data_IF_942232600824
#
_entry.id   IF_942232600824
#
_cell.length_a   1.000
_cell.length_b   1.000
_cell.length_c   1.000
_cell.angle_alpha   90.00
_cell.angle_beta   90.00
_cell.angle_gamma   90.00
#
_symmetry.space_group_name_H-M   'P 1'
#
loop_
_entity.id
_entity.type
_entity.pdbx_description
1 polymer ?
#
# COMPACT_ATOMS: atom_id res chain seq x y z
N UNK A 1 -10.87 3.77 -7.32
CA UNK A 1 -12.22 4.78 -6.02
C UNK A 1 -12.46 5.71 -7.16
N UNK A 2 -11.78 6.85 -8.21
CA UNK A 2 -12.17 7.58 -8.43
C UNK A 2 -13.69 7.57 -9.42
N UNK A 3 -13.04 6.35 -10.21
CA UNK A 3 -14.76 5.73 -11.05
C UNK A 3 -15.80 5.95 -10.09
N UNK A 4 -15.69 4.95 -9.28
CA UNK A 4 -16.81 4.66 -8.37
C UNK A 4 -17.27 5.85 -7.49
N UNK A 5 -16.72 6.93 -7.12
CA UNK A 5 -17.16 8.07 -6.72
C UNK A 5 -17.58 8.89 -7.40
N UNK A 6 -16.89 8.98 -9.26
CA UNK A 6 -17.56 9.66 -9.83
C UNK A 6 -18.77 9.02 -10.33
N UNK A 7 -19.34 7.85 -10.46
CA UNK A 7 -20.41 6.99 -10.72
C UNK A 7 -22.03 7.28 -9.39
N UNK A 8 -20.81 7.74 -8.12
CA UNK A 8 -21.99 7.55 -6.71
C UNK A 8 -22.71 8.95 -6.82
N UNK A 9 -21.86 10.55 -6.60
CA UNK A 9 -21.83 11.50 -6.76
C UNK A 9 -23.03 12.03 -8.12
N UNK A 10 -22.54 11.46 -9.10
CA UNK A 10 -23.30 12.05 -10.48
C UNK A 10 -24.15 11.64 -10.77
N UNK A 11 -24.51 10.22 -9.67
CA UNK A 11 -25.67 9.47 -10.10
C UNK A 11 -26.85 10.42 -8.94
N UNK A 12 -26.26 10.86 -7.64
CA UNK A 12 -27.05 11.20 -6.65
C UNK A 12 -27.27 12.61 -6.93
N UNK A 13 -26.53 13.68 -7.64
CA UNK A 13 -27.06 14.81 -8.12
C UNK A 13 -27.98 14.80 -9.23
N UNK A 14 -27.65 13.88 -9.91
CA UNK A 14 -28.77 14.09 -11.50
C UNK A 14 -29.81 13.35 -11.33
N UNK A 15 -29.88 12.55 -10.53
CA UNK A 15 -31.16 12.04 -10.13
C UNK A 15 -31.69 12.82 -8.68
N UNK A 16 -31.66 13.70 -7.89
CA UNK A 16 -31.72 14.68 -7.25
C UNK A 16 -32.68 16.23 -8.37
N UNK A 17 -31.98 16.16 -9.52
CA UNK A 17 -32.33 17.19 -10.54
C UNK A 17 -33.67 16.81 -11.08
N UNK A 18 -33.14 15.54 -11.20
CA UNK A 18 -34.37 14.54 -12.23
C UNK A 18 -35.51 14.42 -11.37
N UNK A 19 -35.44 14.17 -10.17
CA UNK A 19 -37.10 14.02 -9.26
C UNK A 19 -37.54 15.24 -9.14
N UNK A 20 -36.79 16.50 -8.55
CA UNK A 20 -36.78 18.16 -9.21
C UNK A 20 -37.66 18.35 -10.44
N UNK A 21 -37.11 18.00 -11.22
CA UNK A 21 -37.57 18.84 -12.19
C UNK A 21 -38.98 17.89 -12.81
N UNK A 22 -38.93 16.64 -12.68
CA UNK A 22 -39.83 16.08 -13.26
C UNK A 22 -41.41 16.05 -12.10
N UNK A 23 -41.20 17.03 -11.15
CA UNK A 23 -42.13 17.13 -9.88
C UNK A 23 -43.17 18.53 -10.37
N UNK A 24 -42.04 19.33 -10.99
CA UNK A 24 -42.77 20.62 -11.88
C UNK A 24 -43.43 20.51 -13.71
N UNK A 25 -42.94 19.74 -14.51
CA UNK A 25 -42.55 19.64 -15.38
C UNK A 25 -43.51 18.47 -15.86
N UNK A 26 -43.19 16.95 -14.78
CA UNK A 26 -44.22 15.92 -14.82
C UNK A 26 -44.22 15.62 -16.49
N UNK A 27 -42.61 14.96 -16.99
CA UNK A 27 -42.22 14.30 -18.03
C UNK A 27 -43.47 13.04 -18.37
N UNK A 28 -44.27 13.23 -19.26
CA UNK A 28 -44.89 12.05 -20.27
C UNK A 28 -44.59 10.63 -20.68
N UNK A 29 -42.85 10.70 -20.68
CA UNK A 29 -42.15 9.32 -20.73
C UNK A 29 -42.03 8.64 -19.53
N UNK A 30 -42.06 8.98 -18.38
CA UNK A 30 -42.27 8.12 -17.34
C UNK A 30 -43.14 7.08 -17.29
N UNK A 31 -44.16 7.59 -17.53
CA UNK A 31 -45.34 6.57 -17.58
C UNK A 31 -45.64 5.31 -18.36
N UNK A 32 -44.36 5.57 -20.08
CA UNK A 32 -44.76 5.00 -20.71
C UNK A 32 -43.20 3.57 -20.42
N UNK A 33 -43.77 2.55 -21.34
CA UNK A 33 -42.50 1.09 -20.82
C UNK A 33 -41.35 1.58 -21.04
N UNK A 34 -40.33 1.03 -20.08
CA UNK A 34 -38.78 1.18 -20.49
C UNK A 34 -38.44 0.52 -22.25
N UNK A 35 -38.47 1.04 -23.13
CA UNK A 35 -37.69 0.86 -24.53
C UNK A 35 -36.16 0.23 -24.45
N UNK A 36 -35.62 -0.79 -25.38
CA UNK A 36 -34.10 -0.33 -25.48
C UNK A 36 -32.95 0.41 -25.27
N UNK A 37 -33.95 1.54 -26.84
CA UNK A 37 -33.41 2.65 -27.35
C UNK A 37 -33.68 3.91 -26.42
N UNK A 38 -34.68 3.79 -25.63
CA UNK A 38 -34.66 4.93 -24.23
C UNK A 38 -34.34 4.75 -23.39
N UNK A 39 -33.54 3.44 -22.66
CA UNK A 39 -32.71 2.94 -21.30
C UNK A 39 -30.90 3.42 -22.43
N UNK A 40 -30.82 3.43 -23.32
CA UNK A 40 -29.57 3.87 -24.27
C UNK A 40 -29.09 5.26 -24.45
N UNK A 41 -30.22 5.75 -25.05
CA UNK A 41 -30.25 7.78 -24.86
C UNK A 41 -30.30 8.20 -23.22
N UNK A 42 -30.66 7.60 -22.37
CA UNK A 42 -30.97 8.08 -20.80
C UNK A 42 -29.72 7.96 -20.19
N UNK A 43 -29.11 6.32 -20.40
CA UNK A 43 -28.09 6.42 -20.19
C UNK A 43 -26.47 7.10 -20.18
N UNK A 44 -26.53 6.81 -22.00
CA UNK A 44 -25.67 8.18 -22.40
C UNK A 44 -25.55 9.72 -22.39
N UNK A 45 -26.79 10.15 -22.23
CA UNK A 45 -26.91 11.61 -21.58
C UNK A 45 -26.39 11.54 -20.27
N UNK A 46 -26.80 10.65 -19.57
CA UNK A 46 -26.23 10.88 -17.72
C UNK A 46 -24.75 10.65 -17.94
N UNK A 47 -24.28 10.30 -18.37
CA UNK A 47 -23.03 9.91 -18.60
C UNK A 47 -22.04 10.88 -19.30
N UNK A 48 -22.48 11.32 -19.99
CA UNK A 48 -21.42 13.06 -20.81
C UNK A 48 -22.49 14.05 -19.34
N UNK A 49 -23.54 13.92 -19.24
CA UNK A 49 -23.70 15.26 -18.20
C UNK A 49 -23.49 14.80 -16.54
N UNK A 50 -22.72 13.75 -16.12
CA UNK A 50 -21.91 13.74 -14.91
C UNK A 50 -20.34 13.41 -15.38
N UNK A 51 -20.24 13.72 -16.67
CA UNK A 51 -18.45 13.70 -17.21
C UNK A 51 -18.60 15.95 -16.98
N UNK A 52 -19.25 16.34 -17.98
CA UNK A 52 -19.59 17.74 -17.84
C UNK A 52 -19.56 18.37 -16.34
N UNK A 53 -20.06 18.18 -15.59
CA UNK A 53 -20.27 18.39 -14.22
C UNK A 53 -19.12 17.95 -13.40
N UNK A 54 -18.87 16.87 -13.73
CA UNK A 54 -17.32 16.79 -12.75
C UNK A 54 -15.92 17.10 -13.40
N UNK A 55 -15.96 16.87 -14.41
CA UNK A 55 -14.71 17.14 -15.01
C UNK A 55 -13.92 18.40 -14.94
N UNK A 56 -14.60 19.78 -13.60
CA UNK A 56 -13.80 20.81 -13.72
C UNK A 56 -13.09 20.39 -11.91
N UNK A 57 -13.77 19.48 -11.65
CA UNK A 57 -13.34 18.62 -10.23
C UNK A 57 -12.73 17.42 -10.24
N UNK A 58 -12.24 16.88 -11.71
CA UNK A 58 -11.01 16.37 -11.09
C UNK A 58 -9.88 15.85 -10.51
N UNK A 59 -9.38 17.05 -10.19
CA UNK A 59 -8.17 17.28 -9.12
C UNK A 59 -8.77 17.32 -7.38
N UNK A 60 -9.86 17.15 -7.04
CA UNK A 60 -10.84 17.15 -5.93
C UNK A 60 -11.00 15.97 -5.68
N UNK A 61 -11.79 14.87 -6.78
CA UNK A 61 -12.06 13.99 -7.39
C UNK A 61 -10.66 13.05 -6.78
N UNK A 62 -9.81 12.73 -7.44
CA UNK A 62 -8.18 12.77 -7.43
C UNK A 62 -8.16 12.53 -5.43
N UNK A 63 -8.01 13.61 -5.08
CA UNK A 63 -7.60 14.05 -3.54
C UNK A 63 -8.74 13.11 -2.53
N UNK A 64 -9.95 13.01 -3.29
CA UNK A 64 -10.97 11.75 -2.48
C UNK A 64 -10.57 10.81 -2.22
N UNK A 65 -10.45 10.14 -3.75
CA UNK A 65 -9.70 9.18 -3.72
C UNK A 65 -8.47 9.14 -2.62
N UNK A 66 -7.74 9.09 -2.87
CA UNK A 66 -6.80 9.47 -1.93
C UNK A 66 -6.99 9.65 -0.78
N UNK A 67 -7.68 9.90 -0.24
CA UNK A 67 -7.90 10.31 1.59
C UNK A 67 -8.89 8.61 1.39
N UNK A 68 -9.79 8.38 0.54
CA UNK A 68 -10.60 7.62 0.90
C UNK A 68 -9.99 5.91 0.89
N UNK A 69 -9.11 5.79 -0.49
CA UNK A 69 -7.87 4.74 -0.36
C UNK A 69 -6.53 5.34 0.66
N UNK A 70 -6.52 5.21 1.95
CA UNK A 70 -5.35 5.68 2.68
C UNK A 70 -4.31 4.50 2.29
N UNK A 71 -3.26 5.23 1.59
CA UNK A 71 -2.16 4.10 1.05
C UNK A 71 -1.35 3.54 2.52
N UNK A 72 -1.61 2.01 2.02
CA UNK A 72 -0.65 1.44 2.96
C UNK A 72 0.46 1.28 3.05
N UNK A 73 1.18 2.38 2.49
CA UNK A 73 2.28 2.16 2.51
C UNK A 73 3.53 1.90 3.05
N UNK A 74 3.18 0.82 4.71
CA UNK A 74 4.24 0.08 5.17
C UNK A 74 3.79 -1.45 5.39
N UNK A 75 2.82 -1.50 4.62
CA UNK A 75 2.73 -3.07 4.50
C UNK A 75 2.68 -3.87 3.46
N UNK A 76 3.35 -3.36 1.88
CA UNK A 76 2.98 -4.01 1.13
C UNK A 76 4.36 -4.78 0.39
N UNK A 77 5.31 -4.30 1.31
CA UNK A 77 6.80 -4.79 0.83
C UNK A 77 7.18 -6.22 1.36
N UNK A 78 6.49 -6.41 2.65
CA UNK A 78 6.59 -7.94 3.19
C UNK A 78 5.21 -8.75 2.76
N UNK A 79 4.41 -8.00 1.92
CA UNK A 79 3.61 -9.14 0.71
C UNK A 79 4.57 -9.36 -0.45
N UNK A 80 5.46 -8.94 -0.75
CA UNK A 80 6.18 -9.40 -1.55
C UNK A 80 6.32 -10.94 -0.90
N UNK A 81 6.31 -11.07 -0.02
CA UNK A 81 6.54 -12.53 0.45
C UNK A 81 5.52 -13.76 0.66
N UNK A 82 5.04 -13.45 -0.63
CA UNK A 82 3.73 -14.61 -1.13
C UNK A 82 4.10 -15.91 -0.75
N UNK A 83 3.82 -16.94 -0.36
CA UNK A 83 3.43 -18.32 -0.35
C UNK A 83 3.21 -18.97 -1.32
N UNK A 84 2.33 -18.47 -2.47
CA UNK A 84 2.32 -18.90 -4.21
C UNK A 84 3.88 -18.79 -4.60
N UNK A 85 4.60 -17.91 -4.58
CA UNK A 85 6.03 -18.23 -5.13
C UNK A 85 6.54 -19.08 -4.76
N UNK A 86 6.61 -20.08 -3.67
CA UNK A 86 7.34 -20.66 -3.41
C UNK A 86 7.02 -21.83 -4.40
N UNK A 87 6.59 -22.37 -5.17
CA UNK A 87 6.43 -23.10 -6.09
C UNK A 87 7.60 -22.61 -7.68
N UNK A 88 8.27 -21.29 -7.28
CA UNK A 88 9.18 -20.88 -8.24
C UNK A 88 10.20 -20.01 -7.16
N UNK A 89 11.29 -20.97 -6.25
CA UNK A 89 12.05 -20.54 -5.80
C UNK A 89 13.08 -19.36 -5.97
N UNK A 90 13.43 -19.79 -6.99
CA UNK A 90 14.46 -18.07 -7.92
C UNK A 90 13.88 -16.63 -7.60
N UNK A 91 12.56 -16.80 -8.37
CA UNK A 91 11.48 -15.70 -8.01
C UNK A 91 11.17 -15.42 -6.47
N UNK A 92 11.23 -16.21 -5.56
CA UNK A 92 11.09 -16.19 -4.04
C UNK A 92 12.06 -15.84 -3.79
N UNK A 93 12.97 -16.31 -3.98
CA UNK A 93 14.70 -15.30 -3.69
C UNK A 93 14.98 -13.83 -4.07
N UNK A 94 14.81 -13.42 -5.61
CA UNK A 94 14.47 -12.47 -5.74
C UNK A 94 13.80 -10.98 -5.08
N UNK A 95 12.29 -11.79 -5.07
CA UNK A 95 11.77 -11.50 -3.80
C UNK A 95 12.26 -10.46 -2.68
N UNK A 96 12.38 -11.59 -1.47
CA UNK A 96 13.11 -11.46 -0.80
C UNK A 96 14.57 -10.51 -0.07
N UNK A 97 15.47 -10.74 -1.44
CA UNK A 97 16.43 -9.45 -1.80
C UNK A 97 15.84 -8.44 -1.18
N UNK A 98 14.54 -7.50 -2.42
CA UNK A 98 14.30 -6.79 -2.12
C UNK A 98 13.89 -6.15 -0.77
N UNK A 99 13.17 -7.38 -0.29
CA UNK A 99 12.54 -7.27 1.48
C UNK A 99 14.16 -6.86 2.10
N UNK A 100 15.16 -7.72 1.65
CA UNK A 100 16.00 -7.53 3.06
C UNK A 100 16.44 -6.07 2.58
N UNK A 101 16.65 -5.46 1.20
CA UNK A 101 17.22 -4.12 1.07
C UNK A 101 16.65 -2.94 1.92
N UNK A 102 14.70 -3.06 1.92
CA UNK A 102 14.02 -2.50 2.88
C UNK A 102 14.67 -2.67 4.42
N UNK A 103 14.71 -3.68 4.85
CA UNK A 103 15.10 -4.02 5.97
C UNK A 103 16.30 -3.53 6.57
N UNK A 104 17.54 -3.19 5.45
CA UNK A 104 18.72 -2.50 5.94
C UNK A 104 18.15 -0.59 5.28
N UNK A 105 17.43 -0.28 4.77
CA UNK A 105 17.33 1.29 4.78
C UNK A 105 16.44 2.01 5.87
N UNK A 106 15.85 0.62 6.67
CA UNK A 106 15.63 1.06 7.85
C UNK A 106 16.15 1.10 8.99
N UNK A 107 17.30 -0.32 9.21
CA UNK A 107 18.59 0.12 9.36
C UNK A 107 19.22 1.19 9.94
N UNK A 108 19.52 1.84 8.63
CA UNK A 108 20.09 2.52 8.49
C UNK A 108 19.75 4.23 9.11
N UNK A 109 18.43 4.18 8.81
CA UNK A 109 17.52 5.57 9.78
C UNK A 109 17.37 4.99 10.95
N UNK A 110 17.26 4.26 11.42
CA UNK A 110 17.79 3.78 13.32
C UNK A 110 18.76 4.55 13.34
N UNK A 111 19.83 3.57 12.93
CA UNK A 111 21.36 4.49 13.09
C UNK A 111 21.73 5.40 12.82
N UNK A 112 21.49 6.10 12.13
CA UNK A 112 21.73 7.73 12.10
C UNK A 112 20.59 8.64 13.22
N UNK A 113 19.38 8.18 12.98
CA UNK A 113 18.47 8.74 14.45
C UNK A 113 19.13 8.18 16.04
N UNK A 114 20.14 7.29 15.86
CA UNK A 114 20.66 7.07 17.19
C UNK A 114 22.22 7.91 17.24
N UNK A 115 22.68 8.22 16.44
CA UNK A 115 23.78 9.24 16.07
C UNK A 115 23.43 10.79 16.52
N UNK A 116 22.38 11.27 16.17
CA UNK A 116 22.08 11.86 16.52
C UNK A 116 21.74 12.56 17.77
N UNK A 117 21.49 11.84 18.40
CA UNK A 117 21.20 12.66 19.75
C UNK A 117 22.54 12.69 20.82
N UNK A 118 24.01 11.68 20.41
CA UNK A 118 25.08 12.04 20.93
C UNK A 118 25.42 13.78 20.89
N UNK A 119 24.34 14.00 20.01
CA UNK A 119 25.15 15.79 19.83
C UNK A 119 24.12 16.67 20.59
N UNK A 120 22.95 16.13 20.45
CA UNK A 120 21.54 17.12 21.65
C UNK A 120 20.76 15.88 21.82
N UNK A 121 20.38 15.62 23.29
CA UNK A 121 19.88 14.58 23.94
C UNK A 121 18.20 15.32 23.80
N UNK A 122 17.28 14.21 23.11
CA UNK A 122 15.84 14.03 23.06
C UNK A 122 15.41 12.24 23.37
N UNK A 123 14.66 12.52 24.34
CA UNK A 123 13.96 11.09 24.71
C UNK A 123 12.97 11.01 23.94
N UNK A 124 12.33 11.65 23.00
CA UNK A 124 11.59 10.93 21.92
C UNK A 124 12.69 10.56 21.04
N UNK A 125 14.01 10.89 20.47
CA UNK A 125 14.70 10.56 19.91
C UNK A 125 14.79 8.73 20.17
N UNK A 126 14.73 8.47 21.20
CA UNK A 126 15.28 7.57 21.61
C UNK A 126 14.30 6.43 21.23
N UNK A 127 13.26 6.97 21.36
CA UNK A 127 11.96 6.05 21.83
C UNK A 127 11.43 6.20 20.15
N UNK A 128 12.32 6.38 19.09
CA UNK A 128 12.62 6.27 17.92
C UNK A 128 13.05 5.35 17.37
N UNK A 129 13.97 5.34 17.86
CA UNK A 129 15.31 4.54 17.66
C UNK A 129 15.00 3.14 18.21
N UNK A 130 13.94 2.74 18.85
CA UNK A 130 13.81 1.42 19.49
C UNK A 130 12.38 1.68 18.50
N UNK A 131 11.50 2.17 18.09
CA UNK A 131 10.56 1.90 17.05
C UNK A 131 11.36 1.16 15.78
N UNK A 132 12.56 1.62 15.49
CA UNK A 132 12.81 1.22 14.21
C UNK A 132 13.80 -0.08 14.63
N UNK A 133 14.27 -0.22 15.80
CA UNK A 133 14.64 -2.15 15.89
C UNK A 133 13.38 -2.74 16.22
N UNK A 134 12.38 -2.39 16.45
CA UNK A 134 11.31 -2.71 16.51
C UNK A 134 10.56 -3.80 15.05
N UNK A 135 10.52 -2.47 14.02
CA UNK A 135 10.10 -2.81 12.81
C UNK A 135 11.31 -3.57 12.15
N UNK A 136 12.86 -3.76 12.33
CA UNK A 136 13.70 -4.38 11.69
C UNK A 136 13.94 -6.02 12.26
N UNK A 137 13.38 -6.18 13.76
CA UNK A 137 13.03 -7.46 14.49
C UNK A 137 11.83 -7.98 13.43
N UNK A 138 10.86 -7.50 12.81
CA UNK A 138 9.89 -7.71 11.93
C UNK A 138 10.17 -8.14 11.31
N UNK A 139 10.84 -7.87 10.31
CA UNK A 139 12.03 -7.86 8.96
C UNK A 139 12.55 -9.10 8.63
N UNK A 140 13.57 -9.30 10.31
CA UNK A 140 14.09 -10.50 10.42
C UNK A 140 13.00 -11.61 10.37
N UNK A 141 12.17 -12.04 11.62
CA UNK A 141 11.81 -13.01 11.95
C UNK A 141 10.71 -12.98 10.40
N UNK A 142 10.32 -12.43 9.85
CA UNK A 142 9.19 -12.38 8.44
C UNK A 142 10.16 -13.35 7.14
N UNK A 143 11.18 -12.56 7.25
CA UNK A 143 12.27 -12.74 5.90
C UNK A 143 12.89 -14.15 6.34
N UNK A 144 13.07 -14.33 7.64
CA UNK A 144 13.77 -15.76 7.80
C UNK A 144 13.06 -16.90 8.00
N UNK A 145 11.66 -16.71 8.56
CA UNK A 145 10.35 -17.97 8.06
C UNK A 145 10.27 -18.11 7.08
N UNK A 146 10.26 -17.40 6.03
CA UNK A 146 9.81 -17.47 4.69
C UNK A 146 11.06 -18.19 3.73
N UNK A 147 12.45 -17.78 4.23
CA UNK A 147 13.83 -18.35 3.62
C UNK A 147 13.88 -20.09 4.32
N UNK A 148 13.78 -19.90 5.63
CA UNK A 148 13.37 -21.47 6.02
C UNK A 148 12.41 -22.33 4.98
N UNK A 149 11.44 -21.78 5.52
CA UNK A 149 10.13 -22.35 4.30
C UNK A 149 10.26 -22.63 3.11
N UNK A 150 11.27 -21.89 2.10
CA UNK A 150 11.87 -22.22 1.03
C UNK A 150 13.18 -23.32 1.11
N UNK A 151 14.07 -23.15 1.78
CA UNK A 151 15.09 -24.07 1.75
C UNK A 151 14.73 -25.42 2.08
N UNK A 152 13.23 -25.87 2.16
CA UNK A 152 12.09 -27.25 2.51
C UNK A 152 12.13 -27.55 0.86
N UNK A 153 11.74 -26.74 -0.50
CA UNK A 153 12.18 -27.03 -1.46
C UNK A 153 13.04 -27.40 -2.27
N UNK A 154 12.82 -28.26 -3.55
CA UNK A 154 13.97 -28.14 -4.73
C UNK A 154 14.68 -27.46 -4.87
N UNK A 155 16.14 -26.55 -4.66
CA UNK A 155 16.96 -25.50 -4.42
C UNK A 155 17.80 -25.86 -5.73
N UNK A 156 17.87 -25.48 -6.47
CA UNK A 156 19.42 -25.39 -7.26
C UNK A 156 20.64 -25.36 -6.19
N UNK A 157 22.26 -25.37 -6.54
CA UNK A 157 22.88 -24.96 -5.51
C UNK A 157 23.35 -23.58 -5.65
N UNK A 158 23.18 -23.07 -6.62
CA UNK A 158 22.99 -21.53 -6.48
C UNK A 158 21.81 -20.89 -5.72
N UNK A 159 20.56 -21.50 -5.35
CA UNK A 159 19.42 -20.71 -4.43
C UNK A 159 19.80 -20.78 -3.31
N UNK A 160 20.26 -22.27 -3.25
CA UNK A 160 20.30 -22.99 -1.39
C UNK A 160 21.47 -22.05 -0.93
N UNK A 161 22.97 -21.74 -1.88
CA UNK A 161 23.94 -20.58 -1.36
C UNK A 161 23.42 -19.10 -1.12
N UNK A 162 22.74 -18.58 -2.05
CA UNK A 162 21.87 -17.58 -2.03
C UNK A 162 20.94 -17.98 -0.35
N UNK A 163 19.86 -18.96 -0.69
CA UNK A 163 19.07 -18.59 1.03
C UNK A 163 19.95 -18.71 2.14
N UNK A 164 21.33 -19.62 2.22
CA UNK A 164 21.92 -19.63 3.26
C UNK A 164 22.73 -18.09 3.74
N UNK A 165 23.17 -17.67 2.68
CA UNK A 165 23.43 -15.99 2.74
C UNK A 165 22.84 -15.22 3.01
N UNK A 166 21.17 -14.86 2.52
CA UNK A 166 20.61 -14.31 3.11
C UNK A 166 19.98 -14.22 4.49
N UNK A 167 20.02 -15.66 4.90
CA UNK A 167 19.63 -15.70 6.27
C UNK A 167 20.76 -15.01 7.52
N UNK A 168 22.18 -15.19 7.25
CA UNK A 168 23.15 -14.44 7.70
C UNK A 168 22.91 -13.24 7.32
N UNK A 169 23.22 -12.38 6.29
CA UNK A 169 22.49 -11.53 6.33
C UNK A 169 21.36 -10.18 7.24
N UNK A 170 20.74 -11.42 6.97
CA UNK A 170 19.25 -10.52 8.07
C UNK A 170 19.83 -10.39 9.58
N UNK A 171 20.21 -11.62 9.91
CA UNK A 171 21.06 -11.50 11.45
C UNK A 171 21.83 -10.45 11.78
N UNK A 172 22.63 -10.31 10.70
CA UNK A 172 24.06 -9.14 10.73
C UNK A 172 23.31 -8.06 10.66
N UNK A 173 22.29 -7.42 10.39
CA UNK A 173 21.44 -6.45 10.00
C UNK A 173 20.58 -5.83 11.39
N UNK A 174 20.01 -7.22 11.71
CA UNK A 174 19.25 -6.80 12.91
C UNK A 174 20.33 -6.64 14.22
N UNK A 175 21.34 -7.27 14.27
CA UNK A 175 22.82 -6.54 15.55
C UNK A 175 22.88 -5.63 15.18
N UNK A 176 23.02 -4.93 13.62
CA UNK A 176 23.26 -3.09 13.52
C UNK A 176 22.08 -2.45 14.19
N UNK A 177 21.17 -2.74 13.62
CA UNK A 177 19.67 -2.14 14.50
C UNK A 177 19.54 -1.84 16.03
N UNK A 178 19.98 -3.33 16.93
CA UNK A 178 20.23 -3.58 18.29
C UNK A 178 21.17 -2.65 18.80
N UNK A 179 22.75 -2.30 18.06
CA UNK A 179 23.69 -1.86 18.39
C UNK A 179 23.30 0.12 18.27
N UNK A 180 22.34 0.38 17.42
CA UNK A 180 21.90 1.68 17.02
C UNK A 180 20.77 2.18 18.96
N UNK A 181 20.51 1.48 19.09
CA UNK A 181 19.21 1.07 20.48
C UNK A 181 20.86 1.44 22.07
N UNK A 182 21.62 0.49 21.69
CA UNK A 182 22.74 0.80 22.29
C UNK A 182 23.37 2.28 22.37
N UNK A 183 23.88 2.53 21.35
CA UNK A 183 23.85 3.60 20.98
C UNK A 183 23.32 5.13 21.53
N UNK A 184 21.94 5.40 21.35
CA UNK A 184 20.81 6.23 21.73
C UNK A 184 21.15 6.14 23.37
N UNK A 185 21.20 5.04 23.89
CA UNK A 185 20.91 5.04 25.48
C UNK A 185 22.46 5.48 26.06
N UNK A 186 23.35 5.29 25.30
CA UNK A 186 24.57 6.15 25.96
C UNK A 186 25.04 7.67 26.01
N UNK A 187 24.04 8.25 25.42
CA UNK A 187 24.08 9.75 25.03
C UNK A 187 23.65 10.34 26.72
#
# INVERSE_FOLDING_TARGET
MVHLSFNIIGTTVWLAVFCLLNSIIQFPFISDSANQLGIAIVHTTFNILCTLLLFPFANQLEKLACIIIKDAEKKESLQLLDERLMTTPAIAIDRCKKVVMEMFEKTIEGVSCACDILSEYDSKVIDKVKEYEEEVDKYEDKIGTYLVRISTRDLSESDSKSVSELLHIIGDIERISDHSVGIAKSA
#
